data_IF_420425948812
#
_entry.id   IF_420425948812
#
_cell.length_a   1.000
_cell.length_b   1.000
_cell.length_c   1.000
_cell.angle_alpha   90.00
_cell.angle_beta   90.00
_cell.angle_gamma   90.00
#
_symmetry.space_group_name_H-M   'P 1'
#
loop_
_entity.id
_entity.type
_entity.pdbx_description
1 polymer ?
#
# COMPACT_ATOMS: atom_id res chain seq x y z
N UNK A 1 -0.20 -23.29 7.33
CA UNK A 1 -1.48 -22.98 6.39
C UNK A 1 -1.65 -22.06 5.93
N UNK A 2 -1.07 -21.30 4.60
CA UNK A 2 -1.56 -19.68 4.29
C UNK A 2 -2.83 -19.46 3.59
N UNK A 3 -3.65 -19.07 4.40
CA UNK A 3 -5.40 -18.75 3.43
C UNK A 3 -5.09 -17.97 2.03
N UNK A 4 -6.00 -18.16 0.96
CA UNK A 4 -5.94 -17.30 -0.20
C UNK A 4 -6.19 -16.21 0.16
N UNK A 5 -6.58 -15.49 0.75
CA UNK A 5 -6.88 -14.12 1.45
C UNK A 5 -5.41 -13.69 2.30
N UNK A 6 -4.62 -14.36 2.86
CA UNK A 6 -3.08 -13.66 3.28
C UNK A 6 -2.19 -13.95 1.82
N UNK A 7 -2.41 -14.78 0.78
CA UNK A 7 -1.91 -14.90 -0.41
C UNK A 7 -1.86 -13.47 -1.22
N UNK A 8 -3.21 -13.74 -1.55
CA UNK A 8 -3.34 -12.24 -2.10
C UNK A 8 -2.92 -11.14 -1.36
N UNK A 9 -3.16 -11.03 -0.05
CA UNK A 9 -2.96 -9.60 0.51
C UNK A 9 -1.29 -9.85 0.66
N UNK A 10 -0.43 -10.37 0.25
CA UNK A 10 1.28 -10.51 0.50
C UNK A 10 1.15 -10.26 -0.77
N UNK A 11 0.77 -10.55 -2.03
CA UNK A 11 0.65 -10.01 -3.46
C UNK A 11 0.17 -8.80 -3.56
N UNK A 12 -0.19 -8.11 -2.89
CA UNK A 12 -0.90 -6.85 -2.95
C UNK A 12 0.01 -6.09 -2.56
N UNK A 13 0.95 -6.17 -1.43
CA UNK A 13 1.74 -5.41 -1.10
C UNK A 13 3.11 -5.57 -1.66
N UNK A 14 3.30 -6.81 -2.33
CA UNK A 14 4.77 -6.51 -2.88
C UNK A 14 3.97 -5.83 -3.97
N UNK A 15 3.38 -5.78 -4.53
CA UNK A 15 3.20 -4.96 -5.99
C UNK A 15 3.17 -3.25 -5.16
N UNK A 16 2.86 -3.55 -4.46
CA UNK A 16 2.80 -1.79 -3.86
C UNK A 16 4.35 -1.44 -3.34
N UNK A 17 4.75 -2.47 -3.08
CA UNK A 17 6.39 -2.41 -2.37
C UNK A 17 7.46 -1.87 -3.81
N UNK A 18 7.16 -2.60 -5.04
CA UNK A 18 7.72 -2.13 -6.14
C UNK A 18 7.66 -0.47 -6.60
N UNK A 19 6.24 -0.53 -6.34
CA UNK A 19 5.58 0.82 -6.98
C UNK A 19 6.35 2.14 -6.22
N UNK A 20 6.59 2.09 -5.18
CA UNK A 20 7.45 3.03 -4.12
C UNK A 20 8.91 2.78 -4.52
N UNK A 21 9.77 1.47 -4.63
CA UNK A 21 11.08 1.83 -5.06
C UNK A 21 11.03 2.30 -6.56
N UNK A 22 10.30 1.87 -7.76
CA UNK A 22 10.10 3.10 -8.66
C UNK A 22 10.11 4.20 -8.32
N UNK A 23 9.47 4.61 -8.18
CA UNK A 23 9.33 6.04 -7.78
C UNK A 23 10.63 7.05 -7.13
N UNK A 24 11.23 6.29 -5.55
CA UNK A 24 12.14 6.66 -5.52
C UNK A 24 13.47 6.61 -6.71
N UNK A 25 13.46 5.86 -7.29
CA UNK A 25 14.29 6.16 -8.48
C UNK A 25 14.23 7.03 -9.05
N UNK A 26 13.22 7.20 -9.41
CA UNK A 26 13.06 8.25 -10.29
C UNK A 26 12.98 9.77 -9.92
N UNK A 27 12.92 9.96 -8.49
CA UNK A 27 13.14 11.31 -7.39
C UNK A 27 14.88 11.53 -6.91
N UNK A 28 15.64 10.74 -7.40
CA UNK A 28 16.98 10.58 -7.36
C UNK A 28 17.70 11.05 -8.55
N UNK A 29 16.97 10.91 -9.81
CA UNK A 29 17.07 12.33 -10.97
C UNK A 29 16.70 13.37 -10.74
N UNK A 30 17.90 14.12 -11.50
CA UNK A 30 18.62 15.18 -10.77
C UNK A 30 17.70 16.15 -12.13
N UNK A 31 16.51 15.33 -13.00
CA UNK A 31 15.68 16.22 -13.50
C UNK A 31 14.39 16.67 -13.03
N UNK A 32 14.00 18.15 -13.05
CA UNK A 32 13.13 18.45 -12.37
C UNK A 32 11.81 18.09 -12.67
N UNK A 33 11.65 18.00 -13.93
CA UNK A 33 10.28 17.17 -14.70
C UNK A 33 10.22 15.91 -14.08
N UNK A 34 11.12 15.43 -13.83
CA UNK A 34 10.83 13.76 -13.79
C UNK A 34 10.70 13.29 -12.13
N UNK A 35 11.33 14.32 -11.26
CA UNK A 35 10.93 14.70 -9.70
C UNK A 35 10.02 14.85 -9.73
N UNK A 36 9.06 16.10 -10.54
CA UNK A 36 7.44 16.11 -10.26
C UNK A 36 6.92 15.32 -10.45
N UNK A 37 6.80 14.28 -11.56
CA UNK A 37 6.07 13.78 -12.39
C UNK A 37 6.40 12.18 -11.13
N UNK A 38 7.52 12.12 -10.48
CA UNK A 38 7.30 11.14 -9.54
C UNK A 38 6.83 11.42 -8.17
N UNK A 39 7.05 12.82 -7.46
CA UNK A 39 6.16 13.03 -6.12
C UNK A 39 4.50 12.51 -6.52
N UNK A 40 4.08 12.71 -7.83
CA UNK A 40 2.88 12.43 -8.36
C UNK A 40 2.65 11.19 -8.52
N UNK A 41 3.34 10.22 -8.96
CA UNK A 41 3.08 9.21 -8.79
C UNK A 41 3.35 8.42 -7.11
N UNK A 42 4.49 8.94 -6.40
CA UNK A 42 4.04 8.13 -5.38
C UNK A 42 2.77 8.80 -4.80
N UNK A 43 1.99 10.15 -4.98
CA UNK A 43 1.12 10.46 -4.03
C UNK A 43 -0.64 9.01 -4.41
N UNK A 44 -0.27 9.02 -5.73
CA UNK A 44 -1.53 7.83 -6.06
C UNK A 44 -0.73 6.29 -6.27
N UNK A 45 0.58 6.28 -5.39
CA UNK A 45 0.73 4.81 -4.76
C UNK A 45 0.21 4.61 -3.32
N UNK A 46 0.50 5.55 -2.89
CA UNK A 46 -0.04 6.26 -0.97
C UNK A 46 -1.43 5.77 -1.29
N UNK A 47 -2.15 6.95 -2.28
CA UNK A 47 -3.60 6.31 -2.10
C UNK A 47 -4.09 5.38 -2.38
N UNK A 48 -3.54 4.60 -3.36
CA UNK A 48 -3.79 3.13 -3.49
C UNK A 48 -3.31 2.07 -2.29
N UNK A 49 -2.26 2.61 -1.90
CA UNK A 49 -2.17 1.70 -0.18
C UNK A 49 -3.46 1.98 0.60
N UNK A 50 -3.47 3.21 1.19
CA UNK A 50 -4.63 3.54 1.61
C UNK A 50 -6.07 2.58 1.28
N UNK A 51 -6.39 2.57 0.30
CA UNK A 51 -7.66 2.01 -0.07
C UNK A 51 -7.71 0.28 0.08
N UNK A 52 -6.45 -0.20 0.03
CA UNK A 52 -6.13 -1.92 0.49
C UNK A 52 -5.59 -1.73 1.54
N UNK A 53 -5.69 -1.09 2.94
CA UNK A 53 -4.99 -0.97 3.90
C UNK A 53 -6.43 -2.47 4.70
N UNK A 54 -5.96 -2.88 5.45
CA UNK A 54 -6.65 -3.51 6.14
C UNK A 54 -7.12 -3.00 6.97
N UNK A 55 -8.74 -2.81 7.30
CA UNK A 55 -9.25 -1.81 8.03
C UNK A 55 -9.48 -2.78 9.13
N UNK A 56 -8.64 -2.79 10.17
CA UNK A 56 -8.90 -3.68 11.59
C UNK A 56 -10.51 -3.33 11.97
N UNK A 57 -11.57 -4.57 11.79
CA UNK A 57 -12.79 -4.81 12.15
C UNK A 57 -12.78 -4.09 13.88
N UNK A 58 -13.02 -3.12 14.15
CA UNK A 58 -13.43 -3.17 15.82
C UNK A 58 -14.10 -4.55 16.37
N UNK A 59 -13.79 -5.63 16.38
CA UNK A 59 -14.16 -6.49 17.12
C UNK A 59 -15.21 -6.02 18.16
N UNK A 60 -16.45 -6.18 17.47
CA UNK A 60 -17.79 -5.85 18.67
C UNK A 60 -17.82 -7.08 19.48
N UNK A 61 -16.69 -7.12 20.47
CA UNK A 61 -16.83 -8.23 22.11
C UNK A 61 -18.42 -8.14 21.91
N UNK A 62 -18.63 -8.76 21.49
CA UNK A 62 -20.41 -9.10 22.47
C UNK A 62 -19.90 -11.02 23.34
N UNK A 63 -19.67 -9.50 24.62
CA UNK A 63 -19.53 -10.60 25.24
C UNK A 63 -21.29 -10.67 25.97
N UNK A 64 -21.56 -12.05 25.44
CA UNK A 64 -22.68 -12.39 26.21
C UNK A 64 -22.05 -12.80 27.83
N UNK A 65 -22.91 -12.32 28.54
CA UNK A 65 -22.58 -12.97 30.39
C UNK A 65 -23.74 -13.50 30.62
N UNK A 66 -23.81 -14.85 30.94
CA UNK A 66 -25.25 -15.66 30.68
C UNK A 66 -25.10 -15.21 32.75
#
# INVERSE_FOLDING_TARGET
METIDFLTFKEDWTFIKRMIISVTAQLEDNQNYAREQAIDDLVDVIQEMDKREPKKEREKTKISID
#
